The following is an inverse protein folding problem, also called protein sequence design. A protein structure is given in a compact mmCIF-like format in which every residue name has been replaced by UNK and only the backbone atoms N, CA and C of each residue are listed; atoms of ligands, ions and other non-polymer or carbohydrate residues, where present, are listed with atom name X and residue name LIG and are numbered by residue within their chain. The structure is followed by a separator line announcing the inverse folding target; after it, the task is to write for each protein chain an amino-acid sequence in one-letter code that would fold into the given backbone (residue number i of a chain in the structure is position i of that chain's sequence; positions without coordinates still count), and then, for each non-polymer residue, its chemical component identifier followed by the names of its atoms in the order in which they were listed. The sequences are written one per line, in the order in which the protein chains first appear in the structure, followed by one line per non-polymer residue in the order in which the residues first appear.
data_IF_337938965128
#
_entry.id   IF_337938965128
#
_cell.length_a   1.000
_cell.length_b   1.000
_cell.length_c   1.000
_cell.angle_alpha   90.00
_cell.angle_beta   90.00
_cell.angle_gamma   90.00
#
_symmetry.space_group_name_H-M   'P 1'
#
loop_
_entity.id
_entity.type
_entity.pdbx_description
1 polymer ?
#
# COMPACT_ATOMS: atom_id res chain seq x y z
N UNK A 1 -16.89 10.29 19.90
CA UNK A 1 -15.71 9.86 19.40
C UNK A 1 -15.45 10.37 17.91
N UNK A 2 -15.50 11.82 18.22
CA UNK A 2 -14.84 13.05 17.03
C UNK A 2 -14.12 13.68 17.16
N UNK A 3 -13.88 14.06 18.80
CA UNK A 3 -12.91 15.46 19.19
C UNK A 3 -11.42 15.00 19.22
N UNK A 4 -11.15 13.49 19.11
CA UNK A 4 -9.11 13.59 19.45
C UNK A 4 -8.87 12.94 18.20
N UNK A 5 -9.53 12.56 17.23
CA UNK A 5 -9.02 12.59 15.90
C UNK A 5 -8.88 14.49 15.21
N UNK A 6 -9.66 14.93 15.64
CA UNK A 6 -9.51 16.68 15.13
C UNK A 6 -8.08 17.09 16.00
N UNK A 7 -8.43 16.93 17.13
CA UNK A 7 -7.05 17.70 17.69
C UNK A 7 -5.86 17.40 17.42
N UNK A 8 -5.13 15.91 17.09
CA UNK A 8 -4.30 15.86 16.74
C UNK A 8 -3.39 16.40 15.50
N UNK A 9 -4.38 16.39 14.39
CA UNK A 9 -4.30 16.71 13.14
C UNK A 9 -4.06 18.63 12.95
N UNK A 10 -3.94 19.38 14.10
CA UNK A 10 -4.19 20.33 14.55
C UNK A 10 -2.77 21.02 15.20
N UNK A 11 -1.78 20.04 15.37
CA UNK A 11 -0.64 20.53 16.49
C UNK A 11 0.70 19.60 16.12
N UNK A 12 0.56 18.85 14.91
CA UNK A 12 1.26 18.11 14.21
C UNK A 12 1.63 18.16 12.82
N UNK A 13 2.71 18.55 12.23
CA UNK A 13 2.73 18.19 10.83
C UNK A 13 2.90 16.92 10.45
N UNK A 14 2.12 16.16 9.96
CA UNK A 14 2.18 14.88 9.09
C UNK A 14 3.41 14.24 9.07
N UNK A 15 4.76 14.55 9.65
CA UNK A 15 5.93 14.13 9.63
C UNK A 15 6.16 14.13 10.97
N UNK A 16 5.92 15.16 11.93
CA UNK A 16 5.97 15.02 13.49
C UNK A 16 4.80 13.41 14.15
N UNK A 17 4.06 13.21 13.23
CA UNK A 17 2.48 12.24 13.40
C UNK A 17 3.61 10.88 13.46
N UNK A 18 4.46 11.18 12.01
CA UNK A 18 4.80 9.64 11.83
C UNK A 18 6.26 9.64 12.91
N UNK A 19 6.99 10.13 13.52
CA UNK A 19 7.65 9.98 14.45
C UNK A 19 7.49 9.63 15.61
N UNK A 20 5.67 9.91 16.09
CA UNK A 20 6.04 9.24 17.52
C UNK A 20 5.25 7.87 17.44
N UNK A 21 4.78 7.10 15.90
CA UNK A 21 4.38 5.56 15.41
C UNK A 21 5.61 5.33 15.56
N UNK A 22 6.61 5.63 15.68
CA UNK A 22 7.78 5.01 14.77
C UNK A 22 8.50 4.71 15.55
N UNK A 23 8.93 4.56 17.25
CA UNK A 23 10.46 4.33 17.83
C UNK A 23 10.26 2.68 17.87
N UNK A 24 9.28 1.51 17.31
CA UNK A 24 9.88 0.39 17.02
C UNK A 24 10.70 0.23 15.35
N UNK A 25 10.53 1.18 14.77
CA UNK A 25 10.89 0.76 12.82
C UNK A 25 12.35 1.47 13.05
N UNK A 26 13.35 1.50 14.31
CA UNK A 26 14.48 1.65 14.06
C UNK A 26 15.08 2.13 12.90
N UNK A 27 15.19 2.75 11.85
CA UNK A 27 16.58 3.55 10.73
C UNK A 27 15.70 3.32 9.40
N UNK A 28 14.61 3.89 9.56
CA UNK A 28 14.29 4.20 7.54
C UNK A 28 13.38 5.50 8.18
N UNK A 29 14.18 6.74 7.58
CA UNK A 29 13.76 7.76 7.72
C UNK A 29 12.94 8.05 6.59
N UNK A 30 12.04 8.31 6.50
CA UNK A 30 10.98 8.55 5.30
C UNK A 30 9.82 7.15 4.98
N UNK A 31 9.62 6.15 5.63
CA UNK A 31 8.83 5.27 5.69
C UNK A 31 7.43 5.85 6.30
N UNK A 32 6.09 5.90 6.15
CA UNK A 32 4.48 6.11 6.76
C UNK A 32 4.01 5.32 6.29
N UNK A 33 4.17 3.81 7.21
CA UNK A 33 3.15 2.72 7.61
C UNK A 33 1.53 3.55 7.45
N UNK A 34 0.57 2.61 6.46
CA UNK A 34 -0.72 2.96 6.87
C UNK A 34 -1.52 1.84 6.84
N UNK A 35 -1.39 0.71 6.71
CA UNK A 35 -1.98 -0.88 6.95
C UNK A 35 -1.06 -1.57 7.29
N UNK A 36 -1.57 -2.35 8.73
CA UNK A 36 -0.72 -3.55 9.37
C UNK A 36 -1.71 -4.88 9.70
N UNK A 37 -1.19 -6.23 9.31
CA UNK A 37 -2.27 -7.07 9.59
C UNK A 37 -1.59 -7.54 10.91
N UNK A 38 -0.40 -7.58 11.37
CA UNK A 38 0.65 -8.21 12.23
C UNK A 38 1.52 -8.77 12.13
N UNK A 39 1.60 -9.37 10.33
CA UNK A 39 2.74 -9.93 9.66
C UNK A 39 2.96 -9.51 8.60
N UNK A 40 2.26 -8.51 8.28
CA UNK A 40 3.30 -7.11 6.83
C UNK A 40 2.21 -6.27 7.25
N UNK A 41 3.47 -5.47 6.84
CA UNK A 41 2.97 -3.66 6.79
C UNK A 41 3.24 -3.25 5.47
N UNK A 42 2.33 -2.19 4.75
CA UNK A 42 2.05 -1.42 3.87
C UNK A 42 2.24 -0.03 4.38
N UNK A 43 3.42 0.46 3.69
CA UNK A 43 4.09 1.81 3.82
C UNK A 43 4.31 2.52 2.13
N UNK A 44 4.43 4.22 3.21
CA UNK A 44 4.96 5.09 1.84
C UNK A 44 5.77 5.29 1.77
N UNK A 45 7.06 4.75 0.69
CA UNK A 45 7.55 5.43 0.91
C UNK A 45 8.22 7.35 0.18
N UNK A 46 7.82 8.05 1.55
CA UNK A 46 8.32 9.67 1.30
C UNK A 46 9.46 9.78 0.92
N UNK A 47 10.33 9.22 1.39
CA UNK A 47 11.76 9.36 0.66
C UNK A 47 11.72 10.01 -0.89
N UNK A 48 10.93 8.49 -1.49
CA UNK A 48 11.40 8.10 -2.58
C UNK A 48 10.22 8.80 -3.53
N UNK A 49 9.55 9.99 -3.06
CA UNK A 49 8.77 10.64 -3.94
C UNK A 49 8.94 11.06 -5.18
N UNK A 50 8.27 10.20 -6.02
CA UNK A 50 8.63 10.15 -7.59
C UNK A 50 7.35 11.69 -8.44
N UNK A 51 8.41 12.43 -9.26
CA UNK A 51 7.62 13.37 -9.99
C UNK A 51 7.05 14.20 -8.70
N UNK A 52 6.85 15.49 -9.95
CA UNK A 52 6.36 16.68 -9.50
C UNK A 52 4.83 16.72 -9.16
N UNK A 53 4.40 15.50 -9.15
CA UNK A 53 3.17 15.34 -8.30
C UNK A 53 3.11 14.88 -6.66
N UNK A 54 4.69 14.33 -6.36
CA UNK A 54 4.77 14.05 -5.31
C UNK A 54 4.16 12.50 -5.09
N UNK A 55 4.29 12.09 -5.91
CA UNK A 55 3.34 10.29 -5.50
C UNK A 55 4.90 9.58 -5.16
N UNK A 56 4.10 8.90 -3.88
CA UNK A 56 5.08 8.23 -3.10
C UNK A 56 4.92 6.36 -2.97
N UNK A 57 5.67 5.71 -3.91
CA UNK A 57 5.65 4.72 -3.67
C UNK A 57 4.95 3.60 -2.71
N UNK A 58 4.51 2.88 -2.31
CA UNK A 58 3.74 1.74 -1.84
C UNK A 58 4.47 0.17 -1.79
N UNK A 59 5.48 0.23 -0.50
CA UNK A 59 6.14 -0.79 -0.39
C UNK A 59 5.08 -1.97 0.49
N UNK A 60 5.31 -3.12 0.43
CA UNK A 60 5.10 -4.07 1.35
C UNK A 60 6.10 -4.62 2.36
N UNK A 61 6.47 -4.45 3.19
CA UNK A 61 7.17 -5.25 4.48
C UNK A 61 6.56 -6.64 5.02
N UNK A 62 7.31 -7.42 4.61
CA UNK A 62 6.81 -9.02 5.84
C UNK A 62 7.91 -8.89 6.66
N UNK A 63 7.44 -9.73 7.70
CA UNK A 63 8.09 -9.73 8.85
C UNK A 63 9.76 -9.86 8.46
N UNK A 64 10.84 -9.61 8.51
CA UNK A 64 11.83 -10.25 8.48
C UNK A 64 12.61 -10.42 6.77
N UNK A 65 11.69 -9.71 5.93
CA UNK A 65 11.86 -9.61 4.64
C UNK A 65 12.29 -8.33 4.01
N UNK A 66 12.85 -7.94 2.90
CA UNK A 66 13.07 -6.96 2.28
C UNK A 66 12.11 -5.98 1.41
N UNK A 67 11.58 -4.84 1.63
CA UNK A 67 10.78 -3.99 1.98
C UNK A 67 10.62 -4.23 -0.11
N UNK A 68 9.60 -4.28 -0.72
CA UNK A 68 8.95 -4.58 -1.90
C UNK A 68 8.15 -4.10 -2.18
N UNK A 69 8.24 -3.38 -3.50
CA UNK A 69 7.19 -2.39 -3.98
C UNK A 69 6.38 -2.63 -4.68
N UNK A 70 4.30 -2.56 -4.41
CA UNK A 70 3.51 -3.17 -4.49
C UNK A 70 2.88 -2.09 -5.38
N UNK A 71 3.26 -1.06 -5.29
CA UNK A 71 1.75 0.08 -6.45
C UNK A 71 3.12 1.21 -6.19
N UNK A 72 2.95 1.82 -7.56
CA UNK A 72 3.91 3.38 -8.12
C UNK A 72 3.21 4.70 -7.03
N UNK A 73 1.54 4.38 -6.26
CA UNK A 73 1.82 5.12 -5.32
C UNK A 73 0.66 4.75 -4.48
N UNK A 74 -0.28 5.52 -3.55
CA UNK A 74 -1.05 5.30 -2.87
C UNK A 74 -2.78 5.61 -3.72
N UNK A 75 -2.72 6.44 -4.59
CA UNK A 75 -3.80 6.38 -5.51
C UNK A 75 -3.57 5.40 -6.71
N UNK A 76 -2.51 4.95 -7.37
CA UNK A 76 -2.58 3.48 -7.81
C UNK A 76 -3.07 2.37 -7.14
N UNK A 77 -2.71 1.72 -5.84
CA UNK A 77 -3.48 0.93 -5.56
C UNK A 77 -4.94 1.10 -5.28
N UNK A 78 -5.36 2.20 -4.62
CA UNK A 78 -6.81 2.89 -4.94
C UNK A 78 -7.72 2.39 -5.82
N UNK A 79 -6.79 2.79 -7.01
CA UNK A 79 -7.49 2.46 -8.01
C UNK A 79 -7.40 1.33 -8.70
N UNK A 80 -6.02 0.22 -8.28
CA UNK A 80 -6.58 -1.07 -8.78
C UNK A 80 -7.63 -1.83 -7.79
N UNK A 81 -7.44 -1.48 -6.71
CA UNK A 81 -8.35 -2.41 -5.83
C UNK A 81 -9.73 -1.65 -6.82
N UNK A 82 -10.33 -0.27 -6.92
CA UNK A 82 -11.47 0.09 -7.54
C UNK A 82 -11.75 -0.96 -8.51
N UNK A 83 -11.00 -1.25 -9.61
CA UNK A 83 -11.13 -1.85 -10.70
C UNK A 83 -11.17 -3.23 -10.54
N UNK A 84 -10.52 -3.85 -9.44
CA UNK A 84 -10.66 -5.49 -9.52
C UNK A 84 -11.82 -5.72 -8.53
N UNK A 85 -12.34 -4.74 -7.94
CA UNK A 85 -14.38 -4.82 -7.76
C UNK A 85 -14.95 -4.40 -8.59
N UNK A 86 -14.46 -3.84 -9.13
CA UNK A 86 -15.45 -3.34 -10.04
C UNK A 86 -15.56 -4.36 -11.35
N UNK A 87 -14.79 -5.29 -11.94
CA UNK A 87 -14.65 -6.70 -12.92
C UNK A 87 -14.99 -7.68 -12.32
N UNK A 88 -14.94 -7.45 -10.91
CA UNK A 88 -15.48 -9.05 -10.41
C UNK A 88 -14.15 -10.04 -10.44
N UNK A 89 -13.23 -8.90 -10.40
CA UNK A 89 -11.59 -10.25 -10.44
C UNK A 89 -11.58 -10.80 -8.47
N UNK A 90 -11.65 -9.52 -7.84
CA UNK A 90 -11.98 -10.07 -6.37
C UNK A 90 -13.09 -9.93 -6.15
N UNK A 91 -13.32 -11.22 -6.12
CA UNK A 91 -14.46 -11.45 -4.71
C UNK A 91 -14.46 -11.74 -3.60
N UNK A 92 -15.35 -10.98 -3.24
CA UNK A 92 -15.38 -11.04 -1.14
C UNK A 92 -16.51 -12.20 -1.32
N UNK A 93 -16.02 -13.46 -1.04
CA UNK A 93 -17.13 -14.50 -0.24
C UNK A 93 -17.02 -14.60 1.23
N UNK A 94 -18.09 -14.54 1.57
CA UNK A 94 -18.30 -14.35 3.26
C UNK A 94 -17.35 -13.55 4.21
N UNK A 95 -16.92 -12.50 3.65
CA UNK A 95 -16.03 -11.51 4.29
C UNK A 95 -14.62 -12.18 3.73
N UNK A 96 -13.94 -12.90 3.09
CA UNK A 96 -13.14 -13.55 2.70
C UNK A 96 -12.69 -13.49 0.88
N UNK A 97 -11.32 -13.16 0.67
CA UNK A 97 -10.94 -13.01 -0.46
C UNK A 97 -10.95 -14.68 -1.20
N UNK A 98 -11.99 -15.37 -1.84
CA UNK A 98 -12.12 -16.36 -2.94
C UNK A 98 -11.19 -16.67 -3.20
N UNK A 99 -10.46 -18.09 -3.27
CA UNK A 99 -9.96 -18.68 -3.95
C UNK A 99 -8.46 -18.32 -4.60
N UNK A 100 -6.85 -18.06 -4.42
CA UNK A 100 -6.11 -17.98 -5.02
C UNK A 100 -5.17 -18.33 -6.18
N UNK A 101 -6.25 -19.50 -7.08
CA UNK A 101 -5.82 -19.74 -8.20
C UNK A 101 -5.12 -18.84 -9.37
N UNK A 102 -3.99 -20.30 -10.06
CA UNK A 102 -3.07 -19.08 -10.83
C UNK A 102 -3.90 -18.48 -12.08
N UNK A 103 -5.11 -19.03 -12.25
CA UNK A 103 -6.04 -17.96 -13.65
C UNK A 103 -6.38 -16.71 -13.04
N UNK A 104 -6.86 -16.81 -10.97
CA UNK A 104 -7.19 -15.53 -10.27
C UNK A 104 -6.32 -14.62 -10.46
N UNK A 105 -4.75 -14.90 -10.11
CA UNK A 105 -3.48 -14.51 -9.99
C UNK A 105 -3.18 -13.63 -11.22
N UNK A 106 -3.28 -14.19 -12.48
CA UNK A 106 -3.01 -13.60 -13.54
C UNK A 106 -3.86 -12.54 -13.39
N UNK A 107 -5.46 -12.69 -13.35
CA UNK A 107 -6.58 -11.24 -13.53
C UNK A 107 -5.85 -10.57 -12.75
N UNK A 108 -5.65 -10.63 -11.65
CA UNK A 108 -5.05 -9.83 -10.36
C UNK A 108 -4.38 -8.72 -11.00
N UNK A 109 -2.77 -9.50 -11.28
CA UNK A 109 -1.70 -8.91 -12.08
C UNK A 109 -1.88 -8.72 -12.81
N UNK A 110 -2.65 -8.29 -14.13
CA UNK A 110 -3.47 -7.67 -15.23
C UNK A 110 -3.77 -6.33 -14.78
N UNK A 111 -5.05 -6.29 -13.73
CA UNK A 111 -5.59 -5.51 -13.70
C UNK A 111 -4.16 -4.57 -13.05
N UNK A 112 -3.38 -4.74 -12.08
CA UNK A 112 -2.38 -3.68 -11.36
C UNK A 112 -1.46 -3.19 -12.58
N UNK A 113 -0.81 -3.94 -13.45
CA UNK A 113 -0.06 -3.34 -14.52
C UNK A 113 -0.60 -2.64 -14.97
N UNK A 114 -1.70 -2.11 -15.28
CA UNK A 114 -2.51 -1.12 -15.92
C UNK A 114 -1.97 -0.09 -15.38
N UNK A 115 -2.45 0.58 -13.68
CA UNK A 115 -2.27 1.53 -12.39
C UNK A 115 -0.50 1.65 -12.28
N UNK A 116 -0.09 0.17 -12.20
CA UNK A 116 1.36 0.29 -11.23
C UNK A 116 2.20 -0.10 -12.64
N UNK A 117 2.38 0.75 -13.79
CA UNK A 117 3.38 0.51 -14.73
C UNK A 117 5.08 0.49 -13.66
N UNK A 118 5.72 -0.94 -14.32
CA UNK A 118 6.97 -0.69 -14.09
C UNK A 118 7.67 -1.35 -12.66
N UNK A 119 6.49 -1.71 -12.11
CA UNK A 119 6.17 -2.66 -11.00
C UNK A 119 6.49 -4.21 -10.80
N UNK A 120 7.95 -4.52 -10.61
CA UNK A 120 8.05 -5.88 -11.59
C UNK A 120 7.34 -7.02 -10.79
N UNK A 121 6.77 -6.98 -9.29
CA UNK A 121 5.95 -7.99 -8.92
C UNK A 121 4.80 -8.06 -10.00
N UNK A 122 4.10 -7.31 -10.49
CA UNK A 122 2.90 -7.80 -11.13
C UNK A 122 3.33 -7.94 -12.32
N UNK A 123 4.40 -7.80 -12.98
CA UNK A 123 4.37 -8.05 -14.18
C UNK A 123 5.52 -9.65 -14.12
N UNK A 124 5.65 -9.93 -13.01
CA UNK A 124 5.97 -11.04 -12.86
C UNK A 124 5.10 -12.20 -13.03
N UNK A 125 3.67 -12.00 -12.51
CA UNK A 125 2.51 -12.64 -12.16
C UNK A 125 1.42 -12.93 -13.27
N UNK A 126 1.90 -12.49 -14.66
CA UNK A 126 0.89 -12.62 -16.09
C UNK A 126 2.09 -13.82 -16.62
#
# INVERSE_FOLDING_TARGET
MLGLQQALIKKHSLGELAVEFFDDYEGHHGWLPFLDDGDNCFVLDTAHAIGADGACPVLLLFQGGEPEPRFVSLASMFDTMHDWLNEGVLTIDDGHVSSTSKALRARLATVAIRHNPGIEYWQQMV
#
